data_IF_733008708428
#
_entry.id   IF_733008708428
#
_cell.length_a   1.000
_cell.length_b   1.000
_cell.length_c   1.000
_cell.angle_alpha   90.00
_cell.angle_beta   90.00
_cell.angle_gamma   90.00
#
_symmetry.space_group_name_H-M   'P 1'
#
loop_
_entity.id
_entity.type
_entity.pdbx_description
1 polymer ?
#
# COMPACT_ATOMS: atom_id res chain seq x y z
N UNK A 1 -22.92 -46.91 -0.13
CA UNK A 1 -23.02 -45.27 0.69
C UNK A 1 -22.21 -44.57 -0.19
N UNK A 2 -22.89 -43.81 -0.59
CA UNK A 2 -22.21 -42.37 -1.77
C UNK A 2 -22.37 -41.34 -0.53
N UNK A 3 -21.17 -40.78 -0.73
CA UNK A 3 -21.30 -39.20 0.07
C UNK A 3 -20.18 -38.89 0.21
N UNK A 4 -19.49 -37.90 -0.87
CA UNK A 4 -19.12 -36.73 -1.01
C UNK A 4 -19.03 -35.88 -1.89
N UNK A 5 -19.81 -34.95 -2.71
CA UNK A 5 -19.36 -34.20 -3.86
C UNK A 5 -18.41 -33.29 -2.96
N UNK A 6 -17.10 -33.07 -3.44
CA UNK A 6 -16.82 -31.97 -3.18
C UNK A 6 -16.23 -31.20 -4.40
N UNK A 7 -17.17 -30.46 -4.65
CA UNK A 7 -16.81 -28.75 -5.79
C UNK A 7 -17.22 -27.62 -4.84
N UNK A 8 -16.10 -27.03 -4.92
CA UNK A 8 -15.88 -25.44 -4.45
C UNK A 8 -13.68 -25.97 -4.46
N UNK A 9 -13.47 -24.55 -5.21
CA UNK A 9 -13.84 -23.95 -5.99
C UNK A 9 -12.36 -22.88 -6.40
N UNK A 10 -12.30 -22.24 -7.43
CA UNK A 10 -11.39 -21.93 -8.07
C UNK A 10 -9.59 -21.43 -7.20
N UNK A 11 -9.00 -21.73 -7.24
CA UNK A 11 -7.87 -21.33 -6.39
C UNK A 11 -7.77 -19.67 -7.30
N UNK A 12 -8.18 -18.91 -6.28
CA UNK A 12 -7.96 -17.54 -6.38
C UNK A 12 -6.79 -17.00 -5.26
N UNK A 13 -5.75 -17.32 -6.07
CA UNK A 13 -4.44 -17.05 -5.64
C UNK A 13 -4.32 -15.84 -5.78
N UNK A 14 -4.61 -15.09 -4.11
CA UNK A 14 -4.29 -13.91 -3.40
C UNK A 14 -2.61 -13.75 -3.55
N UNK A 15 -2.21 -12.72 -4.47
CA UNK A 15 -0.91 -12.40 -4.74
C UNK A 15 -0.60 -11.56 -3.05
N UNK A 16 -0.83 -11.96 -1.80
CA UNK A 16 -0.42 -11.46 -0.82
C UNK A 16 1.04 -11.84 -0.94
N UNK A 17 1.93 -10.93 -1.55
CA UNK A 17 3.83 -11.20 -1.87
C UNK A 17 4.06 -12.07 -0.17
N UNK A 18 4.58 -13.13 -0.67
CA UNK A 18 5.27 -14.24 0.29
C UNK A 18 6.41 -13.41 1.18
N UNK A 19 5.64 -13.13 2.02
CA UNK A 19 6.98 -13.11 3.24
C UNK A 19 7.61 -13.68 3.42
N UNK A 20 8.74 -13.47 3.23
CA UNK A 20 9.92 -14.72 3.53
C UNK A 20 10.09 -14.68 5.36
N UNK A 21 10.47 -15.77 6.15
CA UNK A 21 10.55 -15.69 7.40
C UNK A 21 11.89 -14.46 7.99
N UNK A 22 12.69 -14.58 6.59
CA UNK A 22 13.49 -13.28 7.31
C UNK A 22 13.37 -12.02 7.03
N UNK A 23 12.16 -11.56 6.35
CA UNK A 23 11.39 -10.28 5.93
C UNK A 23 10.14 -10.19 7.56
N UNK A 24 10.28 -11.53 7.91
CA UNK A 24 9.41 -11.37 9.11
C UNK A 24 10.37 -11.22 10.72
N UNK A 25 11.53 -11.31 10.44
CA UNK A 25 12.37 -10.95 11.56
C UNK A 25 12.84 -9.82 11.40
N UNK A 26 12.68 -8.80 10.24
CA UNK A 26 13.11 -7.68 9.67
C UNK A 26 12.10 -6.34 10.53
N UNK A 27 11.28 -6.88 11.07
CA UNK A 27 9.91 -5.93 11.93
C UNK A 27 10.54 -6.22 13.24
N UNK A 28 11.32 -6.31 13.60
CA UNK A 28 11.56 -6.30 15.05
C UNK A 28 12.54 -5.33 15.33
N UNK A 29 13.48 -5.11 14.25
CA UNK A 29 14.12 -3.77 14.07
C UNK A 29 13.85 -2.26 14.02
N UNK A 30 13.99 -1.29 14.70
CA UNK A 30 13.65 -0.20 14.95
C UNK A 30 13.81 0.48 13.65
N UNK A 31 14.53 0.59 12.91
CA UNK A 31 14.48 0.82 11.82
C UNK A 31 13.26 0.64 10.83
N UNK A 32 12.20 -0.41 10.83
CA UNK A 32 11.45 -0.63 9.97
C UNK A 32 10.28 0.22 10.90
N UNK A 33 10.29 0.15 11.62
CA UNK A 33 9.26 1.15 11.94
C UNK A 33 9.21 2.61 11.75
N UNK A 34 10.11 3.45 11.51
CA UNK A 34 10.46 4.33 10.40
C UNK A 34 10.20 4.28 9.15
N UNK A 35 10.86 3.21 8.34
CA UNK A 35 10.57 2.74 7.36
C UNK A 35 8.91 2.65 6.74
N UNK A 36 8.39 2.03 7.88
CA UNK A 36 6.83 1.78 8.04
C UNK A 36 5.89 3.25 7.79
N UNK A 37 6.11 4.36 8.45
CA UNK A 37 5.97 5.47 9.20
C UNK A 37 6.14 6.21 7.71
N UNK A 38 7.53 6.51 7.25
CA UNK A 38 7.79 7.21 6.16
C UNK A 38 6.49 6.57 4.42
N UNK A 39 7.00 4.63 4.40
CA UNK A 39 6.17 4.25 3.40
C UNK A 39 4.34 4.84 3.15
N UNK A 40 4.02 5.26 4.46
CA UNK A 40 2.53 5.13 4.83
C UNK A 40 2.18 7.05 4.32
N UNK A 41 3.21 7.45 4.36
CA UNK A 41 3.45 9.03 4.18
C UNK A 41 3.23 8.93 2.76
N UNK A 42 4.28 8.60 2.13
CA UNK A 42 4.63 8.01 0.62
C UNK A 42 2.69 8.02 0.23
N UNK A 43 2.15 7.07 0.80
CA UNK A 43 1.11 6.04 0.10
C UNK A 43 0.13 7.34 -0.17
N UNK A 44 0.11 8.33 1.07
CA UNK A 44 -1.04 9.43 1.22
C UNK A 44 -0.22 10.30 0.11
N UNK A 45 0.52 10.85 0.17
CA UNK A 45 1.48 11.80 -0.88
C UNK A 45 0.92 11.51 -2.50
N UNK A 46 1.21 9.97 -2.95
CA UNK A 46 0.83 9.93 -4.24
C UNK A 46 -0.86 10.23 -4.31
N UNK A 47 -1.86 9.80 -3.35
CA UNK A 47 -2.93 10.04 -3.76
C UNK A 47 -3.59 11.84 -4.07
N UNK A 48 -2.34 13.13 -3.85
CA UNK A 48 -2.87 14.21 -3.90
C UNK A 48 -2.39 14.93 -5.71
N UNK A 49 -3.43 14.83 -6.62
CA UNK A 49 -3.03 15.27 -7.79
C UNK A 49 -1.87 16.32 -8.10
N UNK A 50 -0.88 15.71 -9.06
CA UNK A 50 0.23 16.10 -8.63
C UNK A 50 1.62 16.29 -8.44
N UNK A 51 1.33 15.57 -7.14
CA UNK A 51 2.31 15.54 -6.53
C UNK A 51 3.22 14.46 -6.99
N UNK A 52 4.28 14.74 -6.58
CA UNK A 52 5.77 14.11 -6.89
C UNK A 52 6.58 13.40 -5.77
N UNK A 53 6.08 14.34 -4.50
CA UNK A 53 6.60 13.59 -3.18
C UNK A 53 6.80 12.12 -3.08
N UNK A 54 8.06 11.76 -2.41
CA UNK A 54 8.10 10.38 -1.89
C UNK A 54 9.35 10.74 -0.40
N UNK A 55 8.12 10.45 0.58
CA UNK A 55 8.84 10.46 1.83
C UNK A 55 9.47 9.23 2.12
N UNK A 56 10.71 9.31 2.37
CA UNK A 56 12.01 8.34 2.89
C UNK A 56 13.05 9.14 2.84
N UNK A 57 13.84 8.47 4.31
CA UNK A 57 15.22 8.80 4.25
C UNK A 57 16.32 8.00 3.21
N UNK A 58 17.28 8.78 1.96
CA UNK A 58 17.95 8.32 1.00
C UNK A 58 18.58 7.36 1.69
N UNK A 59 19.52 8.04 2.40
CA UNK A 59 20.32 6.14 2.79
C UNK A 59 19.89 5.20 3.32
N UNK A 60 19.17 5.60 4.31
CA UNK A 60 18.43 4.10 5.30
C UNK A 60 18.10 3.61 4.09
N UNK A 61 16.88 4.02 3.08
CA UNK A 61 16.35 3.38 2.00
C UNK A 61 17.52 2.15 1.35
N UNK A 62 18.61 3.24 0.95
CA UNK A 62 19.94 2.06 -0.13
C UNK A 62 20.54 0.90 1.07
N UNK A 63 20.63 1.55 2.52
CA UNK A 63 21.62 1.02 2.69
C UNK A 63 20.96 0.06 4.07
N UNK A 64 19.98 0.33 4.76
CA UNK A 64 19.55 -0.37 5.73
C UNK A 64 18.27 -1.36 4.89
N UNK A 65 17.91 -2.81 5.16
CA UNK A 65 17.08 -3.45 4.45
C UNK A 65 15.79 -3.75 5.45
N UNK A 66 16.04 -3.36 7.15
CA UNK A 66 14.67 -3.50 7.88
C UNK A 66 13.57 -2.04 7.28
N UNK A 67 14.62 -1.38 7.05
CA UNK A 67 14.58 0.60 6.87
C UNK A 67 13.46 0.44 5.91
N UNK A 68 13.84 -0.43 4.63
CA UNK A 68 13.52 -0.29 3.57
C UNK A 68 12.27 -1.41 3.05
N UNK A 69 12.09 -2.29 3.95
CA UNK A 69 10.70 -3.45 4.22
C UNK A 69 9.74 -3.12 4.86
N UNK A 70 10.16 -2.21 6.00
CA UNK A 70 9.49 -1.44 6.50
C UNK A 70 8.76 -0.42 5.75
N UNK A 71 9.20 0.44 4.77
CA UNK A 71 8.61 1.17 3.69
C UNK A 71 7.92 0.63 3.07
N UNK A 72 8.45 -0.23 1.97
CA UNK A 72 7.30 -1.13 1.30
C UNK A 72 5.92 -1.22 1.79
N UNK A 73 6.31 -2.11 2.99
CA UNK A 73 5.07 -2.45 3.68
C UNK A 73 4.00 -1.53 4.10
N UNK A 74 4.50 -0.49 4.33
CA UNK A 74 3.59 0.69 5.08
C UNK A 74 3.18 1.18 3.78
N UNK A 75 3.92 1.29 3.02
CA UNK A 75 3.68 2.09 1.48
C UNK A 75 2.12 1.29 0.66
N UNK A 76 2.52 -0.10 0.66
CA UNK A 76 1.20 -0.84 0.40
C UNK A 76 0.08 -0.95 1.31
N UNK A 77 0.31 -1.06 2.77
CA UNK A 77 -1.03 -1.26 3.49
C UNK A 77 -1.73 0.17 3.84
N UNK A 78 -1.20 1.21 3.57
CA UNK A 78 -1.65 2.70 3.45
C UNK A 78 -2.24 3.14 2.23
N UNK A 79 -1.95 2.85 1.67
CA UNK A 79 -2.24 3.16 -0.01
C UNK A 79 -3.70 2.08 -0.08
N UNK A 80 -3.94 0.75 0.42
CA UNK A 80 -5.19 0.46 0.11
C UNK A 80 -6.72 1.17 0.82
N UNK A 81 -6.63 2.51 1.05
CA UNK A 81 -7.64 3.58 1.36
C UNK A 81 -7.91 4.03 0.58
N UNK A 82 -7.99 4.16 -1.02
CA UNK A 82 -8.81 4.48 -1.84
C UNK A 82 -10.45 4.64 -1.60
N UNK A 83 -10.72 5.85 -1.53
CA UNK A 83 -11.97 5.95 -1.43
C UNK A 83 -13.19 5.22 -2.18
N UNK A 84 -14.07 4.62 -1.73
CA UNK A 84 -14.45 3.64 -2.71
C UNK A 84 -15.24 4.12 -3.33
N UNK A 85 -14.83 4.16 -4.75
CA UNK A 85 -15.61 5.54 -6.00
C UNK A 85 -17.24 4.86 -6.08
N UNK A 86 -17.98 5.75 -5.08
CA UNK A 86 -19.51 6.11 -5.19
C UNK A 86 -19.49 7.04 -5.11
N UNK A 87 -18.77 8.17 -4.91
CA UNK A 87 -18.77 9.91 -4.90
C UNK A 87 -18.71 10.03 -6.57
N UNK A 88 -19.86 10.00 -7.45
CA UNK A 88 -20.10 10.42 -8.76
C UNK A 88 -19.55 10.90 -9.38
N UNK A 89 -18.15 10.96 -10.31
CA UNK A 89 -17.44 11.77 -11.05
C UNK A 89 -17.44 13.32 -10.82
N UNK A 90 -16.30 13.81 -10.05
CA UNK A 90 -15.85 15.10 -9.47
C UNK A 90 -15.89 15.78 -11.01
N UNK A 91 -16.96 15.99 -11.46
CA UNK A 91 -16.16 17.30 -12.70
C UNK A 91 -15.78 18.10 -12.62
N UNK A 92 -14.49 18.19 -13.10
CA UNK A 92 -13.46 19.34 -12.48
C UNK A 92 -13.92 20.26 -13.68
N UNK A 93 -14.62 20.98 -13.41
CA UNK A 93 -15.13 23.02 -13.75
C UNK A 93 -16.46 23.30 -14.20
N UNK A 94 -17.20 23.20 -13.10
CA UNK A 94 -18.63 24.30 -13.73
C UNK A 94 -18.06 25.41 -13.10
N UNK A 95 -17.71 26.26 -14.17
CA UNK A 95 -17.51 27.76 -13.88
C UNK A 95 -18.77 28.28 -14.33
N UNK A 96 -19.57 28.71 -13.21
CA UNK A 96 -21.01 29.41 -13.31
C UNK A 96 -20.39 31.17 -13.77
N UNK A 97 -20.09 31.15 -14.91
CA UNK A 97 -20.38 32.50 -15.54
C UNK A 97 -21.41 32.76 -15.61
N UNK A 98 -22.00 33.48 -14.68
CA UNK A 98 -22.82 34.62 -14.70
C UNK A 98 -22.79 35.65 -14.88
N UNK A 99 -23.33 36.17 -16.03
CA UNK A 99 -23.38 37.80 -16.07
C UNK A 99 -24.44 38.34 -16.82
#
# INVERSE_FOLDING_TARGET
MIRSLMFCGGAAVLLAGCATADDLALREYPSFQAGYGDGCVTSTEEDKSFSTKKSRDARAFDNDDAYRAGWRQGYMECASQLPEVHDGGRILGERDESF
#
